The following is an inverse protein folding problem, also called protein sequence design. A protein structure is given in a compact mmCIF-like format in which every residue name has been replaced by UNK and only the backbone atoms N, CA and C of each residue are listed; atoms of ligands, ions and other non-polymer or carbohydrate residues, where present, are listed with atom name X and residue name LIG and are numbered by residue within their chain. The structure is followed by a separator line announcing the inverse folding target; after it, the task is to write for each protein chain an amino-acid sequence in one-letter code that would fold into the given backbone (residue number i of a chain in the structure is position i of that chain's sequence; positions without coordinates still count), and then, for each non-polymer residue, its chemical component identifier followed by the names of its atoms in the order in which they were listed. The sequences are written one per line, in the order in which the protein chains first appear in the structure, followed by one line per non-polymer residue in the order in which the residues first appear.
data_IF_588630764527
#
_entry.id   IF_588630764527
#
_cell.length_a   1.000
_cell.length_b   1.000
_cell.length_c   1.000
_cell.angle_alpha   90.00
_cell.angle_beta   90.00
_cell.angle_gamma   90.00
#
_symmetry.space_group_name_H-M   'P 1'
#
loop_
_entity.id
_entity.type
_entity.pdbx_description
1 polymer ?
#
# COMPACT_ATOMS: atom_id res chain seq x y z
N UNK A 1 11.08 -106.58 45.01
CA UNK A 1 11.63 -105.94 46.56
C UNK A 1 10.26 -105.43 46.39
N UNK A 2 9.28 -105.64 47.67
CA UNK A 2 8.64 -104.68 48.21
C UNK A 2 9.01 -103.86 49.34
N UNK A 3 8.49 -102.80 49.68
CA UNK A 3 8.48 -102.01 50.78
C UNK A 3 8.59 -100.59 51.21
N UNK A 4 7.20 -99.63 50.95
CA UNK A 4 6.53 -99.74 52.52
C UNK A 4 6.69 -98.14 52.77
N UNK A 5 5.92 -97.11 52.00
CA UNK A 5 6.17 -96.08 52.76
C UNK A 5 5.65 -95.79 54.33
N UNK A 6 6.28 -95.12 55.24
CA UNK A 6 5.83 -94.74 56.83
C UNK A 6 5.53 -93.19 56.71
N UNK A 7 4.79 -93.04 57.27
CA UNK A 7 4.00 -91.32 57.93
C UNK A 7 4.86 -90.76 59.06
N UNK A 8 5.23 -89.79 58.51
CA UNK A 8 5.20 -88.34 59.77
C UNK A 8 5.20 -88.68 61.52
N UNK A 9 6.22 -88.26 61.98
CA UNK A 9 5.62 -88.04 63.40
C UNK A 9 5.86 -86.46 63.60
N UNK A 10 5.34 -85.69 63.76
CA UNK A 10 5.38 -84.51 64.09
C UNK A 10 4.96 -84.01 65.25
N UNK A 11 6.15 -83.46 66.25
CA UNK A 11 6.39 -82.92 67.28
C UNK A 11 6.25 -81.63 66.92
N UNK A 12 5.78 -80.51 67.65
CA UNK A 12 5.97 -79.58 68.23
C UNK A 12 4.95 -79.08 69.51
N UNK A 13 5.82 -78.50 70.84
CA UNK A 13 5.87 -77.10 70.73
C UNK A 13 6.40 -77.13 71.81
N UNK A 14 6.59 -75.40 71.44
CA UNK A 14 6.84 -74.28 72.34
C UNK A 14 7.75 -74.25 73.67
N UNK A 15 9.12 -73.48 73.24
CA UNK A 15 10.01 -72.77 74.01
C UNK A 15 10.34 -71.37 73.97
N UNK A 16 8.91 -70.68 74.61
CA UNK A 16 9.44 -68.93 74.47
C UNK A 16 9.99 -68.81 75.45
N UNK A 17 11.33 -68.77 75.57
CA UNK A 17 12.69 -68.74 76.67
C UNK A 17 13.46 -68.24 75.93
N UNK A 18 14.31 -68.99 75.36
CA UNK A 18 15.69 -68.94 74.58
C UNK A 18 15.54 -67.94 73.71
N UNK A 19 16.93 -66.86 73.82
CA UNK A 19 16.95 -66.07 72.78
C UNK A 19 17.83 -66.99 71.76
N UNK A 20 16.89 -67.52 70.76
CA UNK A 20 17.27 -68.37 69.52
C UNK A 20 17.63 -67.70 68.36
N UNK A 21 18.57 -67.34 67.74
CA UNK A 21 19.23 -66.90 66.52
C UNK A 21 18.29 -67.10 65.41
N UNK A 22 17.62 -68.24 65.62
CA UNK A 22 16.91 -68.93 64.51
C UNK A 22 15.34 -68.76 64.33
N UNK A 23 14.74 -68.28 65.68
CA UNK A 23 13.54 -67.60 66.00
C UNK A 23 13.35 -66.64 64.45
N UNK A 24 14.00 -65.53 63.99
CA UNK A 24 13.97 -64.81 63.15
C UNK A 24 13.76 -65.46 62.05
N UNK A 25 14.29 -66.80 61.63
CA UNK A 25 14.03 -67.45 60.51
C UNK A 25 12.32 -68.28 60.50
N UNK A 26 11.73 -67.71 61.22
CA UNK A 26 10.07 -68.29 61.24
C UNK A 26 9.63 -67.54 60.07
N UNK A 27 8.90 -68.49 59.59
CA UNK A 27 7.91 -68.14 58.26
C UNK A 27 6.80 -66.88 58.52
N UNK A 28 6.72 -66.16 59.88
CA UNK A 28 5.75 -65.13 60.01
C UNK A 28 6.12 -63.94 59.96
N UNK A 29 7.95 -64.30 60.15
CA UNK A 29 8.74 -62.81 60.02
C UNK A 29 8.91 -62.84 58.52
N UNK A 30 8.78 -63.86 57.53
CA UNK A 30 9.11 -63.70 56.16
C UNK A 30 8.10 -63.40 55.70
N UNK A 31 6.92 -63.04 56.38
CA UNK A 31 5.71 -62.72 55.87
C UNK A 31 5.86 -61.26 55.33
N UNK A 32 6.67 -60.42 56.56
CA UNK A 32 7.53 -59.09 55.75
C UNK A 32 7.96 -58.91 55.00
N UNK A 33 8.86 -59.96 54.70
CA UNK A 33 10.20 -59.66 53.61
C UNK A 33 9.25 -60.18 52.11
N UNK A 34 8.14 -60.67 51.94
CA UNK A 34 7.61 -60.41 50.88
C UNK A 34 6.63 -59.59 50.94
N UNK A 35 5.70 -59.09 51.97
CA UNK A 35 4.86 -57.61 51.74
C UNK A 35 6.12 -56.51 51.15
N UNK A 36 7.55 -56.61 51.97
CA UNK A 36 8.31 -55.48 51.21
C UNK A 36 8.99 -55.47 50.33
N UNK A 37 8.89 -57.15 49.27
CA UNK A 37 8.78 -57.00 48.17
C UNK A 37 8.03 -56.52 47.36
N UNK A 38 6.48 -56.67 47.82
CA UNK A 38 5.32 -56.09 46.74
C UNK A 38 4.90 -54.77 47.36
N UNK A 39 5.62 -54.01 48.26
CA UNK A 39 5.78 -53.06 48.54
C UNK A 39 6.74 -52.05 47.66
N UNK A 40 7.58 -53.00 47.41
CA UNK A 40 9.08 -52.18 46.79
C UNK A 40 8.28 -52.46 45.36
N UNK A 41 7.55 -53.61 44.74
CA UNK A 41 7.19 -53.59 43.10
C UNK A 41 5.79 -52.54 42.96
N UNK A 42 5.16 -52.43 44.14
CA UNK A 42 4.18 -51.25 44.02
C UNK A 42 4.90 -49.63 43.80
N UNK A 43 6.31 -49.59 44.55
CA UNK A 43 6.99 -48.35 44.70
C UNK A 43 7.08 -48.01 43.04
N UNK A 44 7.98 -49.30 42.71
CA UNK A 44 8.62 -49.04 40.90
C UNK A 44 7.76 -49.14 40.13
N UNK A 45 6.27 -49.60 40.20
CA UNK A 45 5.09 -49.46 39.32
C UNK A 45 4.79 -48.46 39.77
N UNK A 46 4.46 -47.70 41.04
CA UNK A 46 4.43 -46.05 41.24
C UNK A 46 5.74 -45.05 40.25
N UNK A 47 6.47 -45.10 40.38
CA UNK A 47 7.60 -44.83 39.73
C UNK A 47 7.43 -44.69 38.02
N UNK A 48 7.49 -45.88 37.99
CA UNK A 48 6.96 -46.00 36.38
C UNK A 48 5.86 -45.19 36.03
N UNK A 49 4.52 -45.79 36.57
CA UNK A 49 3.26 -44.85 36.28
C UNK A 49 3.80 -43.50 35.87
N UNK A 50 4.32 -42.95 37.24
CA UNK A 50 4.87 -41.03 37.72
C UNK A 50 5.68 -40.94 36.34
N UNK A 51 6.87 -41.97 35.74
CA UNK A 51 7.29 -41.60 35.06
C UNK A 51 6.73 -41.31 33.46
N UNK A 52 5.86 -42.73 33.26
CA UNK A 52 5.09 -42.10 31.95
C UNK A 52 4.06 -41.24 31.82
N UNK A 53 3.30 -40.74 33.51
CA UNK A 53 2.70 -39.50 33.19
C UNK A 53 3.38 -38.15 32.45
N UNK A 54 4.57 -38.10 33.18
CA UNK A 54 5.37 -37.37 32.94
C UNK A 54 6.18 -37.25 31.60
N UNK A 55 6.09 -38.25 30.92
CA UNK A 55 6.03 -38.37 29.82
C UNK A 55 5.06 -38.06 28.14
N UNK A 56 4.28 -38.44 29.25
CA UNK A 56 3.14 -37.95 28.45
C UNK A 56 2.32 -36.55 28.26
N UNK A 57 3.00 -36.29 29.59
CA UNK A 57 2.87 -34.68 29.83
C UNK A 57 4.00 -33.64 28.69
N UNK A 58 5.15 -34.47 28.55
CA UNK A 58 6.18 -33.90 27.82
C UNK A 58 5.83 -34.46 26.48
N UNK A 59 5.52 -34.92 25.70
CA UNK A 59 4.86 -35.48 24.78
C UNK A 59 3.81 -34.25 24.53
N UNK A 60 2.51 -34.32 24.84
CA UNK A 60 1.44 -33.48 25.03
C UNK A 60 2.43 -31.70 24.61
N UNK A 61 2.87 -31.48 25.71
CA UNK A 61 3.62 -30.08 25.24
C UNK A 61 4.02 -30.11 24.39
N UNK A 62 5.32 -30.91 23.80
CA UNK A 62 6.02 -31.24 22.74
C UNK A 62 4.70 -30.79 21.52
N UNK A 63 3.83 -31.53 21.84
CA UNK A 63 2.26 -31.41 20.70
C UNK A 63 1.92 -30.20 20.35
N UNK A 64 1.77 -29.50 21.87
CA UNK A 64 0.94 -28.17 21.75
C UNK A 64 2.18 -27.03 21.26
N UNK A 65 3.50 -26.98 21.31
CA UNK A 65 4.34 -26.08 20.97
C UNK A 65 4.42 -26.45 19.16
N UNK A 66 4.49 -28.23 18.71
CA UNK A 66 4.31 -28.29 17.29
C UNK A 66 3.28 -27.39 16.64
N UNK A 67 1.70 -27.70 17.42
CA UNK A 67 0.55 -26.70 17.41
C UNK A 67 0.70 -25.46 17.09
N UNK A 68 1.39 -24.90 18.09
CA UNK A 68 1.60 -23.30 18.15
C UNK A 68 2.58 -23.07 16.69
N UNK A 69 3.43 -23.39 16.48
CA UNK A 69 4.57 -23.08 15.20
C UNK A 69 3.99 -23.01 14.44
N UNK A 70 4.12 -21.68 13.47
CA UNK A 70 4.05 -21.60 11.94
C UNK A 70 4.52 -22.99 10.78
N UNK A 71 3.72 -24.28 11.26
CA UNK A 71 3.96 -25.36 10.13
C UNK A 71 2.92 -25.15 9.42
N UNK A 72 3.20 -24.93 7.97
CA UNK A 72 2.35 -25.51 7.07
C UNK A 72 1.78 -26.41 6.53
N UNK A 73 1.34 -27.36 7.62
CA UNK A 73 0.71 -28.58 7.77
C UNK A 73 -0.58 -28.69 7.69
N UNK A 74 -1.45 -29.25 7.12
CA UNK A 74 -3.23 -29.04 6.89
C UNK A 74 -3.51 -29.20 7.72
N UNK A 75 -3.15 -30.70 8.37
CA UNK A 75 -3.24 -31.19 9.76
C UNK A 75 -3.59 -30.14 11.25
N UNK A 76 -2.30 -29.15 11.16
CA UNK A 76 -2.22 -28.45 12.47
C UNK A 76 -3.27 -27.52 12.05
N UNK A 77 -3.54 -27.10 10.96
CA UNK A 77 -4.48 -26.00 10.44
C UNK A 77 -5.54 -26.25 11.12
N UNK A 78 -6.28 -27.66 10.87
CA UNK A 78 -7.27 -28.34 11.31
C UNK A 78 -7.48 -28.33 13.05
N UNK A 79 -6.38 -28.80 13.30
CA UNK A 79 -6.35 -28.67 14.96
C UNK A 79 -6.57 -28.01 15.58
N UNK A 80 -5.65 -26.66 15.50
CA UNK A 80 -6.21 -25.41 15.64
C UNK A 80 -7.61 -24.91 15.28
N UNK A 81 -8.44 -24.70 14.61
CA UNK A 81 -9.91 -24.72 14.20
C UNK A 81 -10.92 -25.58 15.60
N UNK A 82 -10.32 -26.99 15.71
CA UNK A 82 -11.09 -27.45 15.97
C UNK A 82 -10.85 -27.34 18.07
N UNK A 83 -9.90 -26.85 18.05
CA UNK A 83 -9.62 -26.27 19.42
C UNK A 83 -10.50 -25.43 19.71
N UNK A 84 -10.13 -24.19 19.05
CA UNK A 84 -10.48 -23.21 18.88
C UNK A 84 -12.42 -23.03 19.49
N UNK A 85 -13.23 -24.06 18.22
CA UNK A 85 -14.16 -23.92 18.53
C UNK A 85 -14.83 -25.47 19.30
N UNK A 86 -13.85 -25.63 20.59
CA UNK A 86 -14.28 -26.15 21.70
C UNK A 86 -13.93 -25.10 22.71
N UNK A 87 -13.05 -24.28 22.65
CA UNK A 87 -13.13 -23.21 23.33
C UNK A 87 -14.85 -22.33 23.50
N UNK A 88 -14.72 -21.74 22.54
CA UNK A 88 -15.68 -21.15 22.23
C UNK A 88 -17.17 -21.87 22.84
N UNK A 89 -17.61 -23.17 22.62
CA UNK A 89 -18.43 -24.13 23.10
C UNK A 89 -18.16 -24.19 24.84
N UNK A 90 -17.40 -24.15 25.10
CA UNK A 90 -16.98 -24.69 26.76
C UNK A 90 -17.14 -23.20 27.30
N UNK A 91 -16.87 -21.59 26.61
CA UNK A 91 -17.09 -20.36 27.41
C UNK A 91 -19.16 -20.09 26.91
N UNK A 92 -19.68 -20.58 25.98
CA UNK A 92 -21.19 -20.42 25.86
C UNK A 92 -21.76 -21.56 26.83
N UNK A 93 -21.26 -22.77 26.94
CA UNK A 93 -21.70 -23.37 28.29
C UNK A 93 -21.58 -22.90 29.66
N UNK A 94 -20.20 -22.32 29.44
CA UNK A 94 -20.60 -21.11 31.10
C UNK A 94 -21.24 -19.75 31.14
N UNK A 95 -21.18 -19.75 30.25
CA UNK A 95 -22.41 -18.74 29.79
C UNK A 95 -24.17 -18.75 30.37
N UNK A 96 -23.89 -19.94 29.70
CA UNK A 96 -25.38 -20.53 29.76
C UNK A 96 -25.73 -21.19 31.30
N UNK A 97 -24.68 -21.58 31.66
CA UNK A 97 -25.09 -21.98 33.24
C UNK A 97 -25.09 -20.84 34.26
N UNK A 98 -24.39 -19.75 34.06
CA UNK A 98 -24.27 -18.08 34.59
C UNK A 98 -25.88 -17.92 34.63
N UNK A 99 -26.11 -17.79 33.49
CA UNK A 99 -28.16 -17.61 32.82
C UNK A 99 -29.31 -18.55 33.33
N UNK A 100 -28.47 -19.66 33.63
CA UNK A 100 -29.44 -20.54 33.64
C UNK A 100 -30.08 -20.45 36.10
N UNK A 101 -28.11 -20.06 36.60
CA UNK A 101 -28.67 -19.67 38.15
C UNK A 101 -29.00 -18.44 38.18
N UNK A 102 -28.83 -17.32 37.05
CA UNK A 102 -29.54 -15.71 37.42
C UNK A 102 -30.84 -16.16 37.67
N UNK A 103 -31.62 -16.78 36.46
CA UNK A 103 -33.05 -17.33 36.12
C UNK A 103 -33.41 -18.41 37.20
N UNK A 104 -32.78 -19.12 38.14
CA UNK A 104 -33.29 -19.85 38.98
C UNK A 104 -33.03 -19.35 40.54
N UNK A 105 -31.90 -18.13 40.83
CA UNK A 105 -32.58 -17.31 41.67
C UNK A 105 -33.82 -16.45 41.84
N UNK A 106 -33.79 -15.35 40.70
CA UNK A 106 -35.24 -14.74 40.32
C UNK A 106 -36.19 -15.52 40.47
N UNK A 107 -36.43 -16.77 40.15
CA UNK A 107 -37.82 -17.30 40.56
C UNK A 107 -38.02 -18.26 42.00
N UNK A 108 -36.73 -18.20 42.66
CA UNK A 108 -36.61 -18.75 43.92
C UNK A 108 -37.25 -17.45 45.14
N UNK A 109 -36.59 -16.37 44.00
CA UNK A 109 -36.62 -15.43 45.66
C UNK A 109 -37.93 -13.96 45.66
N UNK A 110 -38.78 -14.70 44.20
CA UNK A 110 -40.09 -13.44 43.98
C UNK A 110 -41.11 -14.51 44.11
N UNK A 111 -42.17 -14.01 44.41
CA UNK A 111 -43.46 -14.31 44.16
C UNK A 111 -44.03 -13.63 43.14
N UNK A 112 -44.91 -14.00 42.28
CA UNK A 112 -45.02 -13.40 40.84
C UNK A 112 -46.09 -12.19 40.70
N UNK A 113 -45.60 -11.12 41.65
CA UNK A 113 -46.58 -10.10 41.67
C UNK A 113 -46.03 -9.09 40.80
N UNK A 114 -46.36 -8.64 39.54
CA UNK A 114 -46.23 -7.10 38.81
C UNK A 114 -45.55 -6.18 39.57
N UNK A 115 -44.41 -5.84 39.50
CA UNK A 115 -43.54 -4.76 39.37
C UNK A 115 -42.79 -4.65 40.45
N UNK A 116 -41.54 -4.34 40.72
CA UNK A 116 -40.68 -3.34 40.60
C UNK A 116 -39.07 -3.36 40.04
N UNK A 117 -39.08 -2.51 39.22
CA UNK A 117 -37.38 -2.75 38.91
C UNK A 117 -36.03 -1.71 39.81
N UNK A 118 -36.41 -2.70 40.46
CA UNK A 118 -34.98 -2.07 41.73
C UNK A 118 -33.80 -2.49 41.29
N UNK A 119 -32.93 -1.99 40.22
CA UNK A 119 -32.09 -2.37 39.32
C UNK A 119 -30.47 -1.71 39.76
N UNK A 120 -30.51 -1.58 41.21
CA UNK A 120 -29.24 -0.48 41.63
C UNK A 120 -27.93 -1.40 42.45
N UNK A 121 -28.32 -2.78 43.14
CA UNK A 121 -27.51 -3.20 44.20
C UNK A 121 -27.16 -4.96 43.66
N UNK A 122 -27.56 -6.01 42.39
CA UNK A 122 -27.48 -6.83 42.29
C UNK A 122 -25.85 -6.23 40.92
N UNK A 123 -24.76 -7.26 41.16
CA UNK A 123 -23.90 -6.69 39.94
C UNK A 123 -24.33 -7.19 38.98
N UNK A 124 -24.79 -6.10 37.76
CA UNK A 124 -24.89 -6.20 36.56
C UNK A 124 -23.70 -7.16 35.51
N UNK A 125 -24.40 -8.72 35.24
CA UNK A 125 -24.13 -9.67 34.07
C UNK A 125 -22.81 -8.80 33.41
N UNK A 126 -22.16 -9.18 33.41
CA UNK A 126 -21.14 -9.00 31.88
C UNK A 126 -21.81 -8.92 30.87
N UNK A 127 -22.53 -9.34 30.59
CA UNK A 127 -23.83 -9.48 28.87
C UNK A 127 -24.87 -9.33 29.46
N UNK A 128 -25.47 -8.75 28.50
CA UNK A 128 -26.73 -7.66 28.36
C UNK A 128 -28.12 -9.26 28.16
N UNK A 129 -28.74 -8.85 29.57
CA UNK A 129 -29.92 -9.90 30.04
C UNK A 129 -31.09 -9.50 28.91
N UNK A 130 -31.13 -8.24 28.55
CA UNK A 130 -32.16 -7.77 27.67
C UNK A 130 -32.00 -8.35 25.81
N UNK A 131 -30.86 -8.37 25.85
CA UNK A 131 -30.32 -9.34 24.26
C UNK A 131 -30.94 -10.82 24.40
N UNK A 132 -30.97 -11.11 25.50
CA UNK A 132 -31.15 -12.69 25.62
C UNK A 132 -32.70 -12.83 25.73
N UNK A 133 -33.15 -12.45 26.20
CA UNK A 133 -34.83 -12.44 26.19
C UNK A 133 -35.50 -12.01 25.05
N UNK A 134 -34.74 -11.16 24.28
CA UNK A 134 -35.50 -10.76 22.64
C UNK A 134 -34.31 -11.67 22.24
N UNK A 135 -35.00 -13.19 22.20
CA UNK A 135 -34.78 -14.36 21.26
C UNK A 135 -35.66 -14.02 20.33
N UNK A 136 -36.72 -13.07 19.98
CA UNK A 136 -37.07 -12.83 18.69
C UNK A 136 -37.86 -11.25 18.27
N UNK A 137 -36.38 -10.60 18.03
CA UNK A 137 -37.16 -9.80 16.49
C UNK A 137 -35.64 -8.69 16.93
N UNK A 138 -34.82 -9.15 16.66
CA UNK A 138 -33.03 -8.75 16.22
C UNK A 138 -33.63 -8.41 14.66
N UNK A 139 -34.03 -7.22 13.79
CA UNK A 139 -33.98 -6.95 12.32
C UNK A 139 -32.49 -7.25 11.62
N UNK A 140 -31.47 -7.17 12.66
CA UNK A 140 -29.97 -7.48 11.69
C UNK A 140 -29.08 -8.47 12.79
N UNK A 141 -29.67 -9.40 13.71
CA UNK A 141 -28.76 -10.65 14.22
C UNK A 141 -28.89 -11.56 13.03
N UNK A 142 -27.73 -11.10 11.74
CA UNK A 142 -27.68 -12.29 10.74
C UNK A 142 -26.74 -13.17 11.91
N UNK A 143 -27.69 -15.00 11.67
CA UNK A 143 -27.35 -16.18 11.95
C UNK A 143 -25.75 -16.27 11.92
N UNK A 144 -25.01 -15.27 11.09
CA UNK A 144 -23.22 -15.35 10.83
C UNK A 144 -23.33 -14.34 10.78
N UNK A 145 -21.97 -14.16 11.50
CA UNK A 145 -21.14 -12.78 10.86
C UNK A 145 -20.55 -12.78 10.08
N UNK A 146 -20.59 -10.88 10.01
CA UNK A 146 -20.24 -10.83 8.32
C UNK A 146 -18.82 -10.92 7.61
N UNK A 147 -18.24 -11.25 9.05
CA UNK A 147 -16.88 -11.67 9.08
C UNK A 147 -16.51 -13.45 8.54
N UNK A 148 -17.28 -13.95 9.20
CA UNK A 148 -17.29 -15.28 9.13
C UNK A 148 -17.88 -15.66 7.49
N UNK A 149 -19.05 -15.30 7.29
CA UNK A 149 -19.46 -15.24 5.67
C UNK A 149 -18.41 -14.84 4.49
N UNK A 150 -17.10 -14.16 5.01
CA UNK A 150 -16.36 -13.49 3.93
C UNK A 150 -15.17 -14.80 3.95
N UNK A 151 -14.67 -15.37 5.11
CA UNK A 151 -14.45 -16.12 5.73
C UNK A 151 -14.42 -17.41 4.94
N UNK A 152 -15.89 -18.10 5.19
CA UNK A 152 -16.37 -19.19 4.40
C UNK A 152 -16.04 -19.05 3.04
N UNK A 153 -16.66 -17.64 2.56
CA UNK A 153 -16.64 -17.51 0.82
C UNK A 153 -15.16 -17.39 0.72
N UNK A 154 -14.21 -17.06 1.18
CA UNK A 154 -12.60 -17.45 0.49
C UNK A 154 -12.22 -19.03 0.54
N UNK A 155 -12.89 -19.77 1.56
CA UNK A 155 -12.52 -20.71 1.40
C UNK A 155 -13.13 -21.82 0.71
N UNK A 156 -13.94 -21.10 0.09
CA UNK A 156 -15.11 -21.94 -0.40
C UNK A 156 -14.47 -21.49 -2.24
N UNK A 157 -13.99 -20.16 -2.61
CA UNK A 157 -13.16 -19.96 -3.64
C UNK A 157 -11.94 -20.68 -3.33
N UNK A 158 -10.91 -20.87 -2.52
CA UNK A 158 -10.32 -22.05 -2.28
C UNK A 158 -10.21 -23.44 -2.97
N UNK A 159 -11.33 -24.04 -2.26
CA UNK A 159 -11.86 -25.17 -2.66
C UNK A 159 -12.01 -25.83 -3.96
N UNK A 160 -12.71 -23.95 -4.87
CA UNK A 160 -13.23 -24.25 -5.96
C UNK A 160 -11.85 -24.14 -6.94
N UNK A 161 -10.99 -23.56 -6.36
CA UNK A 161 -9.50 -23.40 -7.13
C UNK A 161 -8.79 -25.20 -7.01
N UNK A 162 -8.74 -25.27 -6.02
CA UNK A 162 -8.11 -26.64 -5.81
C UNK A 162 -9.11 -28.02 -6.82
N UNK A 163 -10.17 -27.60 -6.85
CA UNK A 163 -11.10 -28.74 -7.54
C UNK A 163 -10.59 -28.30 -9.10
N UNK A 164 -10.65 -27.15 -9.26
CA UNK A 164 -10.56 -26.56 -10.89
C UNK A 164 -9.03 -27.26 -11.11
N UNK A 165 -8.02 -27.39 -10.10
CA UNK A 165 -6.38 -27.60 -10.64
C UNK A 165 -6.65 -29.62 -10.54
N UNK A 166 -7.62 -29.86 -9.63
CA UNK A 166 -7.40 -31.41 -9.96
C UNK A 166 -8.14 -32.10 -11.34
N UNK A 167 -9.39 -31.44 -11.90
CA UNK A 167 -10.02 -31.02 -13.17
C UNK A 167 -9.12 -31.29 -14.09
N UNK A 168 -8.14 -30.20 -14.42
CA UNK A 168 -7.18 -29.96 -14.83
C UNK A 168 -6.16 -31.63 -15.30
N UNK A 169 -4.81 -31.99 -14.29
CA UNK A 169 -4.96 -33.00 -14.14
C UNK A 169 -5.40 -34.23 -14.88
N UNK A 170 -6.79 -34.54 -14.03
CA UNK A 170 -7.66 -35.39 -14.95
C UNK A 170 -7.61 -35.51 -16.57
N UNK A 171 -7.73 -34.27 -16.89
CA UNK A 171 -8.13 -34.11 -18.32
C UNK A 171 -6.85 -34.37 -18.49
N UNK A 172 -5.91 -34.08 -18.01
CA UNK A 172 -4.33 -34.05 -18.59
C UNK A 172 -4.29 -36.00 -18.87
N UNK A 173 -4.28 -36.41 -17.77
CA UNK A 173 -4.58 -38.15 -17.80
C UNK A 173 -5.36 -38.40 -18.66
N UNK A 174 -6.68 -38.10 -19.12
CA UNK A 174 -7.38 -38.81 -19.91
C UNK A 174 -6.92 -38.19 -21.10
N UNK A 175 -6.14 -37.52 -21.73
CA UNK A 175 -5.17 -36.86 -22.94
C UNK A 175 -4.65 -37.51 -23.25
N UNK A 176 -3.64 -37.99 -22.28
CA UNK A 176 -2.19 -39.22 -22.31
C UNK A 176 -3.04 -40.52 -22.84
N UNK A 177 -3.74 -40.57 -21.81
CA UNK A 177 -4.18 -42.06 -22.31
C UNK A 177 -4.93 -42.06 -23.36
N UNK A 178 -6.25 -41.22 -23.95
CA UNK A 178 -6.55 -41.58 -25.32
C UNK A 178 -4.98 -41.53 -26.44
N UNK A 179 -4.37 -40.56 -26.17
CA UNK A 179 -2.79 -40.45 -27.08
C UNK A 179 -2.28 -41.95 -27.12
N UNK A 180 -1.96 -42.39 -25.81
CA UNK A 180 -1.41 -44.14 -25.43
C UNK A 180 -2.60 -44.94 -26.47
N UNK A 181 -3.83 -45.24 -26.49
CA UNK A 181 -4.78 -45.99 -26.52
C UNK A 181 -4.15 -46.25 -28.41
N UNK A 182 -4.36 -44.75 -28.78
CA UNK A 182 -4.05 -44.78 -30.29
C UNK A 182 -3.04 -45.07 -30.66
N UNK A 183 -1.78 -44.76 -30.06
CA UNK A 183 -0.49 -45.17 -30.55
C UNK A 183 -0.36 -46.83 -30.51
N UNK A 184 -1.10 -46.77 -29.57
CA UNK A 184 -0.73 -48.55 -29.41
C UNK A 184 -2.03 -49.60 -30.08
N UNK A 185 -3.08 -48.79 -30.27
CA UNK A 185 -4.21 -49.53 -31.02
C UNK A 185 -4.02 -49.36 -32.73
N UNK A 186 -2.70 -48.47 -33.34
CA UNK A 186 -2.35 -48.89 -34.25
C UNK A 186 -1.07 -49.74 -34.75
N UNK A 187 -0.29 -49.75 -33.58
CA UNK A 187 1.11 -50.55 -33.59
C UNK A 187 0.45 -52.18 -33.24
N UNK A 188 -0.52 -52.43 -32.42
CA UNK A 188 -1.11 -53.18 -32.06
C UNK A 188 -1.81 -54.47 -33.38
N UNK A 189 -2.86 -53.22 -33.91
CA UNK A 189 -3.51 -53.51 -35.52
C UNK A 189 -2.50 -54.03 -36.37
N UNK A 190 -1.48 -52.75 -37.01
CA UNK A 190 -0.30 -53.43 -37.58
C UNK A 190 0.51 -54.53 -37.56
N UNK A 191 0.67 -55.17 -36.02
CA UNK A 191 1.32 -56.45 -35.97
C UNK A 191 0.53 -57.53 -35.70
N UNK A 192 -0.81 -57.38 -35.75
CA UNK A 192 -1.77 -58.52 -35.90
C UNK A 192 -2.03 -58.62 -37.43
N UNK A 193 -2.41 -57.64 -37.60
CA UNK A 193 -1.79 -57.45 -39.47
C UNK A 193 -1.01 -58.23 -40.21
N UNK A 194 0.26 -58.33 -39.34
CA UNK A 194 1.18 -58.39 -39.88
C UNK A 194 1.34 -60.02 -39.23
N UNK A 195 0.76 -60.28 -38.79
CA UNK A 195 0.54 -62.07 -38.40
C UNK A 195 -0.52 -62.28 -38.60
N UNK A 196 -1.10 -62.09 -39.68
CA UNK A 196 -3.08 -62.72 -40.38
C UNK A 196 -3.70 -62.60 -39.21
N UNK A 197 -3.86 -62.20 -38.69
CA UNK A 197 -5.00 -62.21 -37.33
C UNK A 197 -5.77 -60.90 -37.49
N UNK A 198 -7.09 -61.34 -37.10
CA UNK A 198 -8.02 -60.00 -37.08
C UNK A 198 -7.84 -59.26 -35.33
N UNK A 199 -7.94 -57.85 -35.42
CA UNK A 199 -7.06 -57.07 -34.31
C UNK A 199 -8.06 -57.55 -32.95
N UNK A 200 -7.76 -58.03 -31.91
CA UNK A 200 -8.75 -58.16 -30.70
C UNK A 200 -8.38 -56.86 -30.08
N UNK A 201 -9.44 -56.25 -29.21
CA UNK A 201 -9.91 -55.61 -28.52
C UNK A 201 -8.98 -54.81 -27.87
N UNK A 202 -8.31 -53.95 -27.37
CA UNK A 202 -7.76 -53.33 -26.44
C UNK A 202 -7.85 -53.10 -25.15
N UNK A 203 -8.75 -53.72 -24.83
CA UNK A 203 -9.51 -53.17 -23.66
C UNK A 203 -8.56 -53.01 -22.48
N UNK A 204 -7.18 -53.31 -22.17
CA UNK A 204 -6.88 -53.94 -21.17
C UNK A 204 -5.34 -53.69 -20.82
N UNK A 205 -4.36 -52.63 -21.48
CA UNK A 205 -2.95 -52.35 -21.17
C UNK A 205 -3.22 -51.18 -20.79
N UNK A 206 -3.19 -50.89 -19.44
CA UNK A 206 -2.90 -49.72 -18.77
C UNK A 206 -1.41 -49.52 -18.77
N UNK A 207 -0.92 -47.92 -19.20
CA UNK A 207 0.29 -47.52 -19.23
C UNK A 207 0.95 -47.80 -18.25
N UNK A 208 2.24 -48.23 -18.63
CA UNK A 208 3.24 -48.57 -17.42
C UNK A 208 3.18 -47.13 -16.77
N UNK A 209 3.93 -46.53 -15.21
CA UNK A 209 4.22 -45.50 -15.08
C UNK A 209 5.55 -44.54 -15.56
N UNK A 210 6.22 -45.88 -15.42
CA UNK A 210 7.46 -45.48 -16.67
C UNK A 210 7.22 -44.19 -18.01
N UNK A 211 6.40 -44.95 -18.92
CA UNK A 211 5.65 -44.43 -19.68
C UNK A 211 4.79 -43.29 -19.49
N UNK A 212 3.97 -43.18 -18.91
CA UNK A 212 3.24 -41.94 -18.29
C UNK A 212 4.40 -40.22 -18.13
N UNK A 213 5.45 -41.18 -16.91
CA UNK A 213 6.58 -40.04 -16.48
C UNK A 213 6.85 -39.15 -17.72
N UNK A 214 7.19 -40.21 -18.86
CA UNK A 214 8.33 -39.85 -20.03
C UNK A 214 7.15 -38.76 -21.31
N UNK A 215 5.96 -39.32 -21.59
CA UNK A 215 4.77 -38.51 -21.77
C UNK A 215 4.64 -37.21 -20.99
N UNK A 216 4.76 -36.93 -19.84
CA UNK A 216 4.54 -36.21 -19.35
C UNK A 216 5.58 -34.95 -19.53
N UNK A 217 6.95 -35.59 -19.59
CA UNK A 217 8.34 -34.61 -19.48
C UNK A 217 8.33 -33.98 -20.76
N UNK A 218 8.06 -34.33 -21.72
CA UNK A 218 7.82 -34.45 -22.73
C UNK A 218 6.99 -33.03 -23.38
N UNK A 219 5.92 -33.38 -22.79
CA UNK A 219 4.78 -32.44 -23.02
C UNK A 219 5.10 -31.17 -21.99
N UNK A 220 5.75 -31.16 -21.11
CA UNK A 220 6.21 -29.75 -20.31
C UNK A 220 7.31 -29.42 -20.64
N UNK A 221 7.76 -29.99 -21.33
CA UNK A 221 9.06 -29.55 -22.40
C UNK A 221 8.77 -28.93 -23.73
N UNK A 222 7.64 -29.04 -24.10
CA UNK A 222 7.25 -28.23 -25.22
C UNK A 222 6.44 -27.42 -24.68
N UNK A 223 5.39 -27.43 -24.25
CA UNK A 223 5.05 -26.06 -23.41
C UNK A 223 5.65 -25.06 -22.76
N UNK A 224 7.03 -25.48 -21.73
CA UNK A 224 7.93 -24.75 -21.45
C UNK A 224 8.92 -23.64 -23.09
N UNK A 225 9.11 -24.72 -24.06
CA UNK A 225 9.39 -24.15 -24.83
C UNK A 225 8.69 -23.48 -25.78
N UNK A 226 7.04 -23.19 -25.54
CA UNK A 226 6.36 -22.22 -26.27
C UNK A 226 6.17 -20.85 -25.52
N UNK A 227 6.18 -21.29 -24.15
CA UNK A 227 6.14 -20.29 -23.51
C UNK A 227 7.45 -19.03 -23.67
N UNK A 228 8.76 -19.74 -23.94
CA UNK A 228 9.77 -19.17 -23.93
C UNK A 228 9.78 -18.39 -25.03
N UNK A 229 9.40 -19.17 -26.14
CA UNK A 229 8.84 -18.54 -27.29
C UNK A 229 7.96 -17.39 -27.76
N UNK A 230 7.43 -17.00 -27.03
CA UNK A 230 6.30 -16.22 -26.51
C UNK A 230 6.36 -14.93 -26.01
N UNK A 231 7.39 -15.40 -24.64
CA UNK A 231 7.99 -14.64 -23.95
C UNK A 231 9.30 -13.56 -24.71
N UNK A 232 9.51 -14.41 -25.80
CA UNK A 232 10.87 -13.62 -26.71
C UNK A 232 9.86 -12.91 -27.89
N UNK A 233 8.50 -13.15 -28.13
CA UNK A 233 7.91 -12.40 -29.47
C UNK A 233 7.55 -11.43 -28.29
N UNK A 234 7.36 -11.36 -26.67
CA UNK A 234 6.44 -9.73 -26.47
C UNK A 234 7.80 -8.87 -25.84
N UNK A 235 8.82 -9.61 -25.41
CA UNK A 235 9.96 -8.90 -24.99
C UNK A 235 10.90 -7.91 -26.78
N UNK A 236 10.63 -8.58 -27.52
CA UNK A 236 11.08 -7.81 -28.80
C UNK A 236 10.04 -6.69 -29.21
N UNK A 237 8.22 -6.82 -29.64
CA UNK A 237 7.49 -5.84 -29.89
C UNK A 237 7.77 -4.78 -28.53
N UNK A 238 8.35 -4.64 -27.30
CA UNK A 238 8.31 -3.59 -26.45
C UNK A 238 9.72 -3.09 -26.75
N UNK A 239 10.63 -3.83 -27.21
CA UNK A 239 11.64 -3.36 -27.61
C UNK A 239 11.49 -2.14 -28.47
N UNK A 240 11.13 -2.59 -30.04
CA UNK A 240 10.64 -2.09 -30.76
C UNK A 240 9.81 -0.80 -30.48
N UNK A 241 8.40 -0.87 -29.78
CA UNK A 241 8.16 0.22 -29.46
C UNK A 241 8.65 1.34 -28.86
N UNK A 242 9.52 1.02 -27.63
CA UNK A 242 10.28 1.87 -26.99
C UNK A 242 11.37 2.71 -28.03
N UNK A 243 12.19 1.94 -29.05
CA UNK A 243 12.62 2.52 -30.15
C UNK A 243 11.86 3.20 -31.05
N UNK A 244 10.80 3.29 -31.52
CA UNK A 244 9.94 3.61 -32.41
C UNK A 244 9.73 5.33 -31.50
N UNK A 245 9.15 4.97 -30.41
CA UNK A 245 8.93 6.16 -29.16
C UNK A 245 9.81 7.32 -29.19
N UNK A 246 10.99 6.69 -29.25
CA UNK A 246 12.23 7.66 -28.80
C UNK A 246 12.86 8.05 -30.03
N UNK A 247 12.49 7.57 -31.41
CA UNK A 247 12.68 8.13 -32.84
C UNK A 247 11.30 9.18 -33.04
N UNK A 248 10.48 8.89 -32.44
CA UNK A 248 9.46 10.19 -32.72
C UNK A 248 9.33 10.88 -31.97
N UNK A 249 10.28 10.67 -30.25
CA UNK A 249 10.50 12.07 -29.81
C UNK A 249 11.85 13.20 -30.02
N UNK A 250 12.60 12.28 -30.65
CA UNK A 250 14.01 13.11 -31.52
C UNK A 250 13.39 13.75 -32.60
N UNK A 251 12.72 13.47 -33.50
CA UNK A 251 12.02 13.91 -34.42
C UNK A 251 11.13 15.17 -34.32
N UNK A 252 10.33 15.09 -33.09
CA UNK A 252 9.65 16.07 -32.30
C UNK A 252 10.53 17.32 -32.16
N UNK A 253 11.39 17.04 -31.22
CA UNK A 253 12.69 17.74 -30.20
C UNK A 253 12.94 18.31 -31.50
N UNK A 254 13.45 18.11 -32.76
CA UNK A 254 14.00 18.42 -33.88
C UNK A 254 13.21 19.46 -34.56
N UNK A 255 11.99 19.19 -34.72
CA UNK A 255 11.12 19.97 -35.16
C UNK A 255 11.27 21.49 -34.47
N UNK A 256 10.62 21.00 -33.17
CA UNK A 256 10.82 22.19 -32.32
C UNK A 256 11.92 22.97 -32.24
N UNK A 257 12.94 22.89 -32.18
CA UNK A 257 14.57 23.45 -32.54
C UNK A 257 14.06 24.43 -33.86
N UNK A 258 13.75 23.77 -35.01
CA UNK A 258 13.30 24.45 -36.36
C UNK A 258 12.19 25.18 -35.93
N UNK A 259 11.12 24.82 -35.19
CA UNK A 259 10.12 25.94 -35.14
C UNK A 259 10.76 27.17 -34.82
N UNK A 260 11.04 26.90 -33.19
CA UNK A 260 12.07 27.58 -32.53
C UNK A 260 12.65 29.25 -32.74
N UNK A 261 13.83 28.32 -33.89
CA UNK A 261 14.59 29.32 -34.99
C UNK A 261 13.82 30.39 -36.14
N UNK A 262 12.77 29.55 -36.59
CA UNK A 262 12.36 30.25 -37.41
C UNK A 262 11.26 31.25 -37.21
N UNK A 263 10.03 31.21 -36.07
CA UNK A 263 9.60 31.93 -35.73
C UNK A 263 10.21 33.18 -34.87
N UNK A 264 11.63 32.65 -34.14
CA UNK A 264 12.30 33.98 -33.70
C UNK A 264 13.03 34.53 -35.14
N UNK A 265 12.98 33.88 -36.45
CA UNK A 265 13.87 34.94 -37.35
C UNK A 265 12.42 35.64 -37.88
N UNK A 266 11.76 35.49 -37.98
CA UNK A 266 10.16 36.18 -38.26
C UNK A 266 10.50 37.22 -37.51
N UNK A 267 10.10 36.76 -36.22
CA UNK A 267 10.52 38.13 -35.00
C UNK A 267 11.07 39.50 -35.49
N UNK A 268 12.40 38.97 -35.56
CA UNK A 268 13.27 39.63 -35.77
C UNK A 268 13.31 40.34 -37.05
N UNK A 269 12.98 39.83 -38.10
CA UNK A 269 13.16 40.62 -38.69
C UNK A 269 11.71 41.54 -39.25
N UNK A 270 10.71 41.19 -38.44
CA UNK A 270 9.30 42.52 -38.19
C UNK A 270 9.85 43.38 -37.38
N UNK A 271 10.90 43.10 -36.45
CA UNK A 271 10.99 43.92 -35.51
C UNK A 271 12.02 45.08 -36.49
N UNK A 272 13.54 44.85 -36.74
CA UNK A 272 13.77 45.64 -37.67
C UNK A 272 13.34 46.73 -38.72
N UNK A 273 12.61 46.63 -39.68
CA UNK A 273 11.78 46.80 -40.18
C UNK A 273 10.95 47.70 -39.24
N UNK A 274 10.59 47.76 -38.30
CA UNK A 274 9.59 48.45 -37.17
C UNK A 274 10.74 49.67 -36.38
N UNK A 275 12.03 48.97 -36.21
CA UNK A 275 13.15 49.90 -35.87
C UNK A 275 13.55 50.87 -36.61
N UNK A 276 13.31 51.00 -38.19
CA UNK A 276 13.83 51.43 -39.40
C UNK A 276 13.15 52.55 -39.75
N UNK A 277 11.54 51.73 -39.83
CA UNK A 277 10.57 52.77 -39.67
C UNK A 277 10.41 54.28 -38.48
N UNK A 278 10.55 53.33 -37.35
CA UNK A 278 10.40 54.42 -36.04
C UNK A 278 11.80 55.44 -36.31
N UNK A 279 12.96 54.80 -36.59
CA UNK A 279 14.04 55.38 -36.58
C UNK A 279 13.73 56.82 -37.73
N UNK A 280 13.76 56.56 -39.14
CA UNK A 280 13.38 57.67 -40.09
C UNK A 280 12.14 58.62 -39.73
N UNK A 281 11.22 58.11 -39.03
CA UNK A 281 10.47 59.32 -38.05
C UNK A 281 11.12 60.11 -37.14
N UNK A 282 11.58 59.11 -36.27
CA UNK A 282 12.52 60.26 -35.27
C UNK A 282 13.73 60.95 -35.92
N UNK A 283 13.81 61.05 -36.58
CA UNK A 283 15.10 61.47 -37.43
C UNK A 283 14.77 62.57 -38.30
N UNK A 284 13.32 62.74 -38.69
CA UNK A 284 12.79 63.64 -39.28
C UNK A 284 12.08 64.70 -38.52
N UNK A 285 10.91 64.07 -37.68
CA UNK A 285 11.01 64.76 -36.33
C UNK A 285 11.94 65.85 -35.68
N UNK A 286 12.94 65.29 -35.29
CA UNK A 286 14.12 65.75 -34.79
C UNK A 286 14.51 67.02 -35.37
N UNK A 287 15.10 66.55 -37.19
CA UNK A 287 15.25 67.64 -38.26
C UNK A 287 14.34 68.75 -38.42
N UNK A 288 13.00 68.48 -38.07
CA UNK A 288 12.09 69.28 -38.27
C UNK A 288 12.03 70.27 -36.85
N UNK A 289 12.12 70.01 -36.09
CA UNK A 289 12.19 70.29 -34.61
C UNK A 289 13.39 71.37 -34.73
N UNK A 290 14.83 70.64 -34.73
CA UNK A 290 15.80 71.88 -35.37
C UNK A 290 15.53 72.95 -35.90
N UNK A 291 14.93 72.89 -37.00
CA UNK A 291 14.58 73.60 -38.36
C UNK A 291 14.04 75.00 -37.54
N UNK A 292 12.91 74.62 -36.88
CA UNK A 292 11.42 75.08 -36.29
C UNK A 292 12.17 76.10 -35.03
N UNK A 293 13.08 75.55 -34.42
CA UNK A 293 13.60 76.40 -33.40
C UNK A 293 14.61 77.43 -33.51
N UNK A 294 15.34 76.67 -35.14
CA UNK A 294 16.68 78.10 -35.74
C UNK A 294 15.63 79.00 -36.34
N UNK A 295 14.51 79.03 -36.78
CA UNK A 295 13.47 79.79 -37.53
C UNK A 295 13.09 80.80 -36.41
N UNK A 296 12.98 80.02 -35.42
CA UNK A 296 12.12 81.12 -33.92
C UNK A 296 13.29 82.00 -33.88
N UNK A 297 14.83 81.35 -33.85
CA UNK A 297 15.61 82.55 -32.61
C UNK A 297 15.96 83.33 -34.25
N UNK A 298 16.20 83.14 -35.73
CA UNK A 298 16.21 84.24 -36.19
C UNK A 298 15.17 85.44 -36.29
N UNK A 299 13.36 85.27 -36.08
CA UNK A 299 12.81 85.63 -35.70
C UNK A 299 12.91 86.52 -34.72
N UNK A 300 13.26 86.12 -33.92
CA UNK A 300 13.70 86.70 -32.50
C UNK A 300 14.67 88.14 -32.54
N UNK A 301 15.65 87.38 -33.45
CA UNK A 301 16.54 88.39 -33.68
C UNK A 301 16.57 89.58 -35.01
N UNK A 302 15.74 89.09 -35.60
CA UNK A 302 15.27 90.46 -36.53
C UNK A 302 14.65 91.37 -35.75
N UNK A 303 13.23 90.79 -34.62
CA UNK A 303 12.27 91.36 -34.09
C UNK A 303 13.52 92.01 -33.15
N UNK A 304 14.27 91.83 -32.73
CA UNK A 304 15.61 92.56 -32.04
C UNK A 304 16.39 93.81 -32.71
N UNK A 305 16.54 93.20 -34.11
CA UNK A 305 17.31 94.37 -34.41
C UNK A 305 16.22 95.52 -35.00
N UNK A 306 15.05 95.40 -35.33
CA UNK A 306 14.26 96.48 -35.93
C UNK A 306 13.79 96.96 -34.60
N UNK A 307 13.89 96.76 -33.30
CA UNK A 307 13.31 97.22 -32.28
C UNK A 307 14.67 98.23 -31.23
N UNK A 308 15.81 97.75 -31.81
CA UNK A 308 17.11 98.59 -31.88
C UNK A 308 17.03 99.88 -32.61
N UNK A 309 16.48 99.66 -34.31
CA UNK A 309 16.43 100.59 -35.17
C UNK A 309 15.85 101.88 -35.08
N UNK A 310 14.67 101.17 -34.42
CA UNK A 310 13.55 101.89 -33.71
C UNK A 310 13.67 102.88 -32.75
N UNK A 311 14.39 102.24 -31.83
CA UNK A 311 15.51 102.99 -30.61
C UNK A 311 15.94 103.96 -30.94
N UNK A 312 16.70 103.50 -31.56
CA UNK A 312 18.14 104.78 -32.52
C UNK A 312 16.91 105.63 -33.01
N UNK A 313 16.32 105.50 -33.90
CA UNK A 313 15.36 106.60 -34.63
C UNK A 313 14.60 107.54 -33.41
N UNK A 314 13.89 106.21 -32.77
CA UNK A 314 13.34 107.68 -31.47
C UNK A 314 14.23 108.51 -30.45
N UNK A 315 15.54 107.99 -30.17
CA UNK A 315 16.71 108.38 -29.90
C UNK A 315 16.88 110.27 -30.45
N UNK A 316 17.09 109.46 -31.77
CA UNK A 316 17.57 110.79 -32.91
C UNK A 316 16.89 112.14 -32.67
N UNK A 317 15.74 111.47 -32.94
CA UNK A 317 14.55 112.28 -33.05
C UNK A 317 14.31 113.57 -31.70
N UNK A 318 14.06 112.85 -30.33
CA UNK A 318 14.48 113.02 -28.87
C UNK A 318 15.45 114.31 -29.37
N UNK A 319 16.50 113.62 -29.52
CA UNK A 319 17.65 114.81 -29.37
C UNK A 319 17.83 115.63 -30.28
N UNK A 320 16.89 115.68 -31.77
CA UNK A 320 16.85 117.10 -31.73
C UNK A 320 15.99 118.19 -31.81
N UNK A 321 14.76 117.63 -30.68
CA UNK A 321 12.90 117.71 -30.69
C UNK A 321 14.18 119.06 -29.04
N UNK A 322 15.03 118.05 -28.37
CA UNK A 322 15.52 119.28 -26.93
C UNK A 322 16.55 120.10 -27.63
N UNK A 323 17.31 119.96 -28.83
CA UNK A 323 17.95 120.67 -29.35
C UNK A 323 17.08 121.85 -29.63
N UNK A 324 16.34 121.68 -30.63
CA UNK A 324 15.02 122.48 -30.89
C UNK A 324 14.69 123.80 -29.56
N UNK A 325 13.84 122.58 -28.55
CA UNK A 325 13.53 123.30 -27.38
C UNK A 325 14.69 124.38 -26.20
N UNK A 326 15.88 124.06 -26.66
CA UNK A 326 17.29 124.46 -26.63
C UNK A 326 17.21 125.82 -26.98
N UNK A 327 17.29 125.93 -27.71
CA UNK A 327 17.66 127.03 -29.07
C UNK A 327 16.53 127.83 -29.05
N UNK A 328 14.92 127.39 -29.03
CA UNK A 328 14.08 128.09 -28.62
C UNK A 328 14.00 129.01 -27.15
N UNK A 329 14.24 128.69 -26.15
CA UNK A 329 14.38 128.74 -24.93
C UNK A 329 15.59 129.94 -24.77
N UNK A 330 16.65 129.83 -24.89
CA UNK A 330 18.19 130.26 -25.65
C UNK A 330 17.48 132.48 -26.99
N UNK A 331 16.83 131.91 -27.51
CA UNK A 331 16.49 132.75 -28.11
C UNK A 331 14.59 133.90 -27.51
N UNK A 332 14.08 133.20 -26.70
CA UNK A 332 13.45 133.86 -26.00
C UNK A 332 13.85 134.53 -24.36
N UNK A 333 15.22 134.02 -24.08
CA UNK A 333 15.62 134.54 -23.46
C UNK A 333 17.10 135.73 -23.57
N UNK A 334 17.21 135.51 -24.79
CA UNK A 334 18.26 136.85 -25.99
C UNK A 334 17.64 138.14 -25.37
N UNK A 335 16.79 138.18 -25.40
CA UNK A 335 16.01 139.69 -25.53
C UNK A 335 16.05 140.04 -23.99
N UNK A 336 15.36 139.33 -22.80
CA UNK A 336 15.49 139.27 -21.27
C UNK A 336 17.00 139.49 -20.82
N UNK A 337 17.90 138.62 -21.38
CA UNK A 337 19.70 138.95 -21.25
C UNK A 337 19.95 140.41 -21.82
N UNK A 338 19.51 140.77 -22.74
CA UNK A 338 19.88 142.01 -23.68
C UNK A 338 19.05 143.42 -22.64
N UNK A 339 18.49 143.19 -22.23
CA UNK A 339 17.17 144.51 -21.65
C UNK A 339 18.09 144.40 -19.91
N UNK A 340 18.37 143.43 -19.23
CA UNK A 340 19.39 142.98 -18.29
C UNK A 340 20.80 143.79 -18.53
N UNK A 341 21.49 143.82 -19.46
CA UNK A 341 22.29 144.03 -19.72
C UNK A 341 22.32 145.92 -19.98
N UNK A 342 21.23 146.23 -20.65
CA UNK A 342 21.11 147.48 -20.71
C UNK A 342 20.91 148.26 -19.30
N UNK A 343 19.84 147.48 -18.70
CA UNK A 343 19.30 147.95 -17.36
C UNK A 343 20.76 147.99 -16.28
N UNK A 344 21.85 147.14 -16.16
CA UNK A 344 23.22 148.06 -15.77
C UNK A 344 24.19 149.05 -16.33
N UNK A 345 23.55 149.05 -17.50
CA UNK A 345 24.56 149.82 -18.22
C UNK A 345 24.49 151.79 -17.93
N UNK A 346 23.05 151.48 -17.62
CA UNK A 346 22.16 152.82 -17.30
C UNK A 346 22.23 153.39 -15.63
N UNK A 347 23.04 152.59 -15.13
CA UNK A 347 23.12 152.51 -13.52
C UNK A 347 24.63 152.73 -13.25
N UNK A 348 25.59 153.28 -13.99
CA UNK A 348 26.86 153.93 -14.07
C UNK A 348 26.62 155.15 -14.93
#
# INVERSE_FOLDING_TARGET
MRGKQARVINQRPTDIGTFNPAALEQPIFQKHLARNSAYEELAQLSNMAENLQKSNVDLRNKLNKYIEEESTNPFCQYKKYALSLSKQISQRETELNDFSEHFRKFRESTDPTFVEINASYVRTPNYDPITVSLLVSNKQKKFFNSKDIKEQNEALKYLISKQKEHIAILNGRLKVFNQFQSENSIKTALESLKRGGIPGSLAGVIPTLSVELRAKHKMLSNELSTIVQKRREVHLKLIEKKLMKRELRNLNRNAVIIQRIFRGYILRKKLMVMQKSAKIIQTAVRGFLARFNYKQILQKRKEEEENEEEEQHQRKTRKVAITAQNSRLLFMNAPVRLIKSKISFDSD
#
